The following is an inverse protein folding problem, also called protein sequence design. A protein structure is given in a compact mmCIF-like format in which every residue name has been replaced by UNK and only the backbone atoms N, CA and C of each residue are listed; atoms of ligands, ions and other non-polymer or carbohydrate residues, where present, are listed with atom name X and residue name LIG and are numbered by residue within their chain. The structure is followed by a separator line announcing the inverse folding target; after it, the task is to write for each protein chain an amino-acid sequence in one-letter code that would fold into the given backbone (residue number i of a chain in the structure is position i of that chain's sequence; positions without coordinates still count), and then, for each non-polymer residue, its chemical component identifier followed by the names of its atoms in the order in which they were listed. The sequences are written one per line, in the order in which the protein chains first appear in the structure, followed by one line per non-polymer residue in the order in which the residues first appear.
data_IF_193088892913
#
_entry.id   IF_193088892913
#
_cell.length_a   1.000
_cell.length_b   1.000
_cell.length_c   1.000
_cell.angle_alpha   90.00
_cell.angle_beta   90.00
_cell.angle_gamma   90.00
#
_symmetry.space_group_name_H-M   'P 1'
#
loop_
_entity.id
_entity.type
_entity.pdbx_description
1 polymer ?
#
# COMPACT_ATOMS: atom_id res chain seq x y z
N UNK A 1 -3.95 -11.83 19.39
CA UNK A 1 -2.97 -12.16 18.09
C UNK A 1 -3.53 -13.45 17.35
N UNK A 2 -5.36 -13.62 17.42
CA UNK A 2 -6.08 -15.03 17.34
C UNK A 2 -6.59 -14.71 15.87
N UNK A 3 -6.98 -13.63 15.60
CA UNK A 3 -7.50 -13.01 14.29
C UNK A 3 -6.97 -12.78 12.91
N UNK A 4 -5.48 -12.96 13.50
CA UNK A 4 -4.47 -12.38 12.49
C UNK A 4 -3.97 -13.94 11.53
N UNK A 5 -3.79 -13.13 10.28
CA UNK A 5 -3.13 -13.91 9.08
C UNK A 5 -2.44 -15.54 10.36
N UNK A 6 -2.38 -16.43 9.13
CA UNK A 6 -1.87 -17.68 9.84
C UNK A 6 -0.24 -17.75 9.75
N UNK A 7 0.12 -17.23 8.96
CA UNK A 7 1.83 -16.78 8.93
C UNK A 7 2.00 -15.36 9.89
N UNK A 8 1.34 -14.64 10.63
CA UNK A 8 1.53 -13.76 11.81
C UNK A 8 1.44 -14.57 12.80
N UNK A 9 0.48 -15.25 12.72
CA UNK A 9 0.20 -16.53 14.17
C UNK A 9 1.22 -17.37 14.36
N UNK A 10 2.08 -17.90 13.65
CA UNK A 10 3.51 -18.89 13.59
C UNK A 10 4.66 -17.90 14.31
N UNK A 11 4.41 -16.63 14.42
CA UNK A 11 5.05 -15.71 15.34
C UNK A 11 4.84 -15.12 16.29
N UNK A 12 3.35 -15.41 16.75
CA UNK A 12 2.65 -14.58 17.79
C UNK A 12 3.69 -14.25 19.04
N UNK A 13 4.35 -15.38 19.79
CA UNK A 13 5.13 -15.04 20.65
C UNK A 13 6.59 -14.18 20.43
N UNK A 14 6.65 -14.15 19.24
CA UNK A 14 7.56 -13.02 19.02
C UNK A 14 7.15 -11.48 19.04
N UNK A 15 6.08 -11.42 18.73
CA UNK A 15 5.52 -10.43 18.18
C UNK A 15 4.85 -9.77 19.50
N UNK A 16 4.47 -10.29 20.27
CA UNK A 16 3.72 -9.65 21.37
C UNK A 16 4.88 -8.78 22.13
N UNK A 17 4.36 -7.28 22.66
CA UNK A 17 4.91 -6.64 23.02
C UNK A 17 6.09 -5.95 21.98
N UNK A 18 5.96 -6.14 20.56
CA UNK A 18 6.69 -5.75 19.92
C UNK A 18 5.64 -4.10 19.22
N UNK A 19 6.26 -3.28 19.45
CA UNK A 19 6.19 -1.79 19.15
C UNK A 19 6.13 -1.48 17.58
N UNK A 20 5.46 -0.94 17.10
CA UNK A 20 5.69 -0.13 15.39
C UNK A 20 4.23 0.83 14.73
N UNK A 21 4.76 1.31 13.88
CA UNK A 21 3.84 2.52 13.45
C UNK A 21 2.87 0.68 12.34
N UNK A 22 1.57 1.68 11.99
CA UNK A 22 0.39 1.33 11.11
C UNK A 22 0.65 2.04 10.20
N UNK A 23 1.07 1.20 8.84
CA UNK A 23 1.52 1.79 7.67
C UNK A 23 0.45 2.09 6.82
N UNK A 24 -0.45 0.64 6.74
CA UNK A 24 -1.49 0.60 6.28
C UNK A 24 -2.66 -0.13 6.88
N UNK A 25 -3.82 0.29 6.45
CA UNK A 25 -5.19 -0.56 6.87
C UNK A 25 -5.82 -0.93 5.81
N UNK A 26 -5.83 -2.07 5.84
CA UNK A 26 -6.19 -3.37 5.22
C UNK A 26 -7.63 -4.23 5.37
N UNK A 27 -8.26 -4.99 4.14
CA UNK A 27 -9.59 -5.09 4.25
C UNK A 27 -10.51 -4.51 4.75
N UNK A 28 -10.84 -3.47 4.48
CA UNK A 28 -11.73 -2.43 5.14
C UNK A 28 -11.99 -2.46 6.74
N UNK A 29 -10.62 -2.36 6.81
CA UNK A 29 -10.82 -1.76 8.58
C UNK A 29 -9.83 -3.45 9.08
N UNK A 30 -10.19 -4.50 8.83
CA UNK A 30 -9.91 -5.23 9.58
C UNK A 30 -8.43 -5.63 9.51
N UNK A 31 -7.32 -5.55 8.79
CA UNK A 31 -5.83 -5.92 8.98
C UNK A 31 -5.56 -4.47 9.04
N UNK A 32 -4.09 -4.34 10.09
CA UNK A 32 -3.06 -3.63 9.49
C UNK A 32 -1.77 -4.19 9.08
N UNK A 33 -1.48 -3.08 7.95
CA UNK A 33 0.23 -3.40 7.96
C UNK A 33 0.87 -2.79 9.07
N UNK A 34 1.43 -3.71 9.99
CA UNK A 34 2.70 -3.08 11.11
C UNK A 34 3.74 -2.93 10.62
N UNK A 35 4.52 -1.78 10.79
CA UNK A 35 6.05 -2.13 10.10
C UNK A 35 6.59 -1.51 12.25
N UNK A 36 7.41 -2.86 12.52
CA UNK A 36 8.03 -2.97 13.65
C UNK A 36 9.37 -1.91 13.29
N UNK A 37 9.68 -1.41 14.92
CA UNK A 37 10.70 -1.02 15.26
C UNK A 37 11.64 -1.76 15.70
N UNK A 38 13.11 -1.01 15.40
CA UNK A 38 14.24 -1.93 15.22
C UNK A 38 14.72 -2.47 14.87
N UNK A 39 16.70 -3.14 14.55
CA UNK A 39 17.15 -3.47 13.67
C UNK A 39 16.82 -4.98 13.10
N UNK A 40 17.18 -4.92 11.54
CA UNK A 40 16.87 -6.22 11.28
C UNK A 40 17.46 -7.67 12.08
N UNK A 41 18.27 -7.88 12.88
CA UNK A 41 18.29 -8.87 13.75
C UNK A 41 17.67 -8.62 14.89
N UNK A 42 17.16 -7.93 15.27
CA UNK A 42 16.19 -7.81 16.04
C UNK A 42 14.31 -8.05 16.02
N UNK A 43 13.97 -8.31 14.85
CA UNK A 43 12.67 -8.65 14.28
C UNK A 43 12.72 -9.98 14.44
N UNK A 44 11.23 -10.26 14.65
CA UNK A 44 10.68 -11.90 14.29
C UNK A 44 11.31 -12.19 12.86
N UNK A 45 12.23 -13.34 12.80
CA UNK A 45 12.40 -13.62 11.58
C UNK A 45 13.36 -12.81 10.70
N UNK A 46 13.75 -11.54 10.49
CA UNK A 46 14.54 -10.58 10.09
C UNK A 46 13.44 -10.00 9.27
N UNK A 47 11.86 -10.13 9.27
CA UNK A 47 10.58 -9.45 9.00
C UNK A 47 10.27 -7.87 9.70
N UNK A 48 10.51 -6.88 8.74
CA UNK A 48 9.78 -5.75 9.34
C UNK A 48 8.64 -5.02 9.41
N UNK A 49 7.81 -6.09 8.25
CA UNK A 49 6.53 -5.83 7.98
C UNK A 49 5.45 -6.98 8.38
N UNK A 50 4.76 -6.72 9.09
CA UNK A 50 3.89 -7.92 9.57
C UNK A 50 2.25 -7.13 9.47
N UNK A 51 1.45 -8.38 8.87
CA UNK A 51 0.06 -8.21 8.69
C UNK A 51 -0.49 -8.77 9.84
N UNK A 52 -1.52 -7.64 10.95
CA UNK A 52 -2.17 -8.23 11.95
C UNK A 52 -3.43 -8.02 12.18
N UNK A 53 -4.44 -8.82 12.12
CA UNK A 53 -5.82 -8.08 12.72
C UNK A 53 -6.02 -6.94 13.48
N UNK A 54 -6.97 -6.14 13.16
CA UNK A 54 -6.71 -4.61 13.79
C UNK A 54 -7.36 -4.93 15.24
N UNK A 55 -8.14 -6.19 15.62
CA UNK A 55 -8.36 -6.45 16.93
C UNK A 55 -7.49 -6.93 17.65
N UNK A 56 -6.42 -7.21 17.03
CA UNK A 56 -4.97 -7.83 17.49
C UNK A 56 -4.11 -6.89 17.81
N UNK A 57 -4.19 -5.69 17.92
CA UNK A 57 -3.67 -4.65 17.89
C UNK A 57 -3.80 -3.43 19.14
N UNK A 58 -2.75 -3.28 20.23
CA UNK A 58 -2.95 -1.93 21.11
C UNK A 58 -2.55 -1.04 20.66
N UNK A 59 -3.59 -0.10 20.11
CA UNK A 59 -3.56 1.51 19.70
C UNK A 59 -3.23 2.44 20.78
N UNK A 60 -2.00 2.64 21.13
CA UNK A 60 -1.72 3.68 22.12
C UNK A 60 -1.98 5.49 21.19
N UNK A 61 -2.99 6.01 21.08
CA UNK A 61 -3.49 6.78 20.72
C UNK A 61 -3.17 7.72 19.20
N UNK A 62 -3.91 8.10 18.44
CA UNK A 62 -3.26 8.34 17.02
C UNK A 62 -2.88 10.05 17.07
N UNK A 63 -1.53 10.14 17.53
CA UNK A 63 -0.56 10.78 17.13
C UNK A 63 -0.32 10.64 15.15
N UNK A 64 -1.46 11.78 14.63
CA UNK A 64 -1.49 11.67 12.79
C UNK A 64 -2.59 10.60 12.41
N UNK A 65 -3.54 11.23 12.23
CA UNK A 65 -4.03 11.12 11.29
C UNK A 65 -3.20 11.92 9.93
N UNK A 66 -1.97 11.38 9.35
CA UNK A 66 -2.06 11.00 8.01
C UNK A 66 -2.75 10.55 7.36
N UNK A 67 -3.49 11.63 6.73
CA UNK A 67 -4.89 11.23 5.46
C UNK A 67 -3.83 10.24 4.39
N UNK A 68 -4.10 8.41 4.95
CA UNK A 68 -3.79 8.01 3.73
C UNK A 68 -4.82 8.14 3.05
N UNK A 69 -4.12 9.24 1.81
CA UNK A 69 -4.72 9.27 0.79
C UNK A 69 -4.88 7.67 0.39
N UNK A 70 -5.83 7.04 0.40
CA UNK A 70 -5.83 5.71 -0.15
C UNK A 70 -5.91 5.78 -1.76
N UNK A 71 -4.80 5.79 -2.10
CA UNK A 71 -4.16 5.41 -3.40
C UNK A 71 -4.82 4.78 -4.56
N UNK A 72 -5.74 4.89 -5.42
CA UNK A 72 -6.85 4.28 -5.86
C UNK A 72 -6.09 3.12 -6.99
N UNK A 73 -4.85 3.06 -7.05
CA UNK A 73 -4.32 2.37 -7.94
C UNK A 73 -3.00 1.55 -7.31
N UNK A 74 -3.64 0.48 -8.09
CA UNK A 74 -2.29 -0.93 -7.75
C UNK A 74 -1.60 -0.76 -8.54
N UNK A 75 0.10 -1.48 -8.30
CA UNK A 75 1.21 -1.37 -9.46
C UNK A 75 0.92 -2.76 -10.25
N UNK A 76 1.36 -2.62 -11.29
CA UNK A 76 0.93 -3.15 -12.44
C UNK A 76 2.44 -3.38 -12.91
N UNK A 77 3.12 -4.20 -13.47
CA UNK A 77 4.78 -4.15 -14.07
C UNK A 77 4.57 -4.63 -15.46
N UNK A 78 5.48 -4.24 -16.53
CA UNK A 78 6.14 -4.20 -17.56
C UNK A 78 7.43 -4.60 -17.86
N UNK A 79 7.99 -5.19 -18.78
CA UNK A 79 9.36 -5.46 -18.23
C UNK A 79 9.95 -5.09 -20.43
N UNK A 80 10.60 -4.07 -20.53
CA UNK A 80 10.76 -3.81 -21.67
C UNK A 80 12.16 -3.97 -21.64
N UNK A 81 12.79 -4.99 -22.27
CA UNK A 81 14.53 -4.97 -22.14
C UNK A 81 14.80 -5.76 -20.96
N UNK A 82 16.00 -4.49 -20.46
CA UNK A 82 16.23 -5.03 -19.54
C UNK A 82 15.76 -3.87 -17.87
N UNK A 83 14.74 -3.45 -18.38
CA UNK A 83 14.12 -1.98 -17.71
C UNK A 83 12.40 -2.67 -17.03
N UNK A 84 12.09 -2.74 -15.76
CA UNK A 84 10.90 -3.06 -15.49
C UNK A 84 10.60 -1.34 -15.25
N UNK A 85 9.33 -1.18 -15.53
CA UNK A 85 8.33 -0.08 -15.36
C UNK A 85 7.23 -0.32 -14.45
N UNK A 86 7.09 0.34 -13.43
CA UNK A 86 5.65 0.13 -12.97
C UNK A 86 4.68 1.01 -13.34
N UNK A 87 3.08 0.94 -13.40
CA UNK A 87 2.26 1.39 -14.02
C UNK A 87 0.85 1.14 -12.98
N UNK A 88 0.32 2.57 -13.41
CA UNK A 88 -0.93 2.26 -12.03
C UNK A 88 -1.82 1.84 -12.95
N UNK A 89 -2.84 0.68 -12.53
CA UNK A 89 -3.49 -0.10 -12.04
C UNK A 89 -4.84 -0.11 -11.47
N UNK A 90 -5.84 0.10 -12.12
CA UNK A 90 -7.41 -0.04 -11.36
C UNK A 90 -7.32 -1.32 -10.87
N UNK A 91 -7.69 -1.80 -8.79
CA UNK A 91 -8.13 -2.78 -8.82
C UNK A 91 -8.94 -3.53 -9.97
N UNK A 92 -8.62 -4.78 -10.30
CA UNK A 92 -9.39 -5.75 -10.59
C UNK A 92 -9.75 -5.92 -11.96
N UNK A 93 -9.01 -4.68 -13.12
CA UNK A 93 -8.42 -4.97 -14.23
C UNK A 93 -7.39 -5.19 -14.76
N UNK A 94 -7.21 -5.26 -15.92
CA UNK A 94 -5.53 -6.27 -16.33
C UNK A 94 -5.31 -5.53 -17.19
N UNK A 95 -5.51 -3.96 -17.24
CA UNK A 95 -5.03 -3.10 -18.21
C UNK A 95 -4.65 -1.85 -17.45
N UNK A 96 -3.34 -1.59 -17.22
CA UNK A 96 -2.89 0.07 -17.00
C UNK A 96 -4.06 1.57 -17.34
N UNK A 97 -3.74 2.54 -16.50
CA UNK A 97 -4.16 3.88 -17.19
C UNK A 97 -4.00 4.51 -17.93
N UNK A 98 -2.53 3.89 -18.72
CA UNK A 98 -1.71 4.29 -20.05
C UNK A 98 -1.90 3.27 -20.93
N UNK A 99 -3.57 2.53 -20.87
CA UNK A 99 -3.12 1.27 -21.66
C UNK A 99 -2.44 0.33 -21.44
N UNK A 100 -1.58 0.10 -21.18
CA UNK A 100 -0.84 -1.20 -21.29
C UNK A 100 -1.09 -1.94 -20.74
N UNK A 101 -1.04 -3.63 -21.24
CA UNK A 101 -1.39 -5.18 -20.76
C UNK A 101 -0.88 -5.38 -19.93
N UNK A 102 -1.02 -4.62 -18.84
CA UNK A 102 -0.48 -4.82 -17.56
C UNK A 102 -1.82 -5.44 -16.04
N UNK A 103 -1.58 -6.35 -15.27
CA UNK A 103 -2.63 -6.38 -14.21
C UNK A 103 -1.69 -6.05 -13.12
N UNK A 104 -2.65 -5.88 -11.71
CA UNK A 104 -1.95 -5.94 -10.96
C UNK A 104 -0.96 -7.19 -10.16
N UNK A 105 0.15 -6.99 -10.48
CA UNK A 105 0.66 -8.13 -9.46
C UNK A 105 0.40 -8.66 -8.10
N UNK A 106 -0.24 -9.76 -8.00
CA UNK A 106 -0.43 -10.55 -7.02
C UNK A 106 0.71 -10.80 -6.29
N UNK A 107 0.86 -10.66 -5.08
CA UNK A 107 2.22 -11.45 -3.84
C UNK A 107 1.53 -11.74 -2.94
N UNK A 108 1.60 -12.87 -2.79
CA UNK A 108 0.41 -13.39 -1.76
C UNK A 108 -1.22 -13.58 -1.65
N UNK A 109 -1.31 -13.54 -2.46
CA UNK A 109 -3.26 -12.88 -2.99
C UNK A 109 -3.08 -11.35 -2.55
N UNK A 110 -2.36 -11.02 -2.74
CA UNK A 110 -2.55 -9.12 -2.66
C UNK A 110 -1.95 -8.37 -3.69
N UNK A 111 -2.35 -7.33 -3.90
CA UNK A 111 -1.72 -6.43 -4.85
C UNK A 111 -0.84 -5.16 -4.39
N UNK A 112 0.54 -4.87 -4.71
CA UNK A 112 0.93 -3.64 -4.31
C UNK A 112 0.27 -2.05 -5.18
N UNK A 113 0.56 -1.37 -3.41
CA UNK A 113 0.54 0.09 -4.67
C UNK A 113 1.03 0.76 -5.04
N UNK A 114 0.33 1.43 -6.43
CA UNK A 114 1.40 2.22 -7.32
C UNK A 114 2.19 3.13 -6.72
N UNK A 115 3.32 3.52 -6.81
CA UNK A 115 3.98 4.80 -6.16
C UNK A 115 4.39 5.77 -6.95
N UNK A 116 3.82 6.95 -7.28
CA UNK A 116 4.41 7.56 -8.27
C UNK A 116 6.08 8.08 -7.90
N UNK A 117 6.78 7.83 -6.58
CA UNK A 117 7.72 8.39 -6.59
C UNK A 117 9.14 7.92 -6.95
N UNK A 118 8.47 6.26 -7.27
CA UNK A 118 9.63 5.58 -7.92
C UNK A 118 10.44 5.71 -9.47
N UNK A 119 11.52 5.49 -8.84
CA UNK A 119 12.55 5.78 -10.55
C UNK A 119 11.77 5.17 -11.79
N UNK A 120 11.15 4.02 -11.62
CA UNK A 120 10.68 2.84 -12.70
C UNK A 120 9.44 3.23 -12.80
N UNK A 121 8.37 4.66 -12.29
CA UNK A 121 7.13 4.73 -12.57
C UNK A 121 7.01 5.31 -14.01
N UNK A 122 5.71 4.46 -14.42
CA UNK A 122 5.88 4.67 -15.96
C UNK A 122 5.20 6.77 -16.40
N UNK A 123 6.28 7.00 -16.90
CA UNK A 123 5.42 8.49 -17.18
C UNK A 123 4.61 8.91 -17.77
N UNK A 124 3.65 8.01 -18.60
CA UNK A 124 2.00 8.24 -19.48
C UNK A 124 1.60 8.03 -17.81
N UNK A 125 1.94 7.43 -17.06
CA UNK A 125 0.81 7.07 -15.47
C UNK A 125 1.10 8.29 -14.69
N UNK A 126 1.77 8.81 -14.58
CA UNK A 126 2.39 9.82 -13.63
C UNK A 126 1.47 11.00 -14.47
N UNK A 127 1.87 11.43 -15.55
CA UNK A 127 1.06 12.33 -16.29
C UNK A 127 -0.62 12.37 -16.53
N UNK A 128 -1.20 11.80 -16.61
CA UNK A 128 -2.68 11.00 -16.61
C UNK A 128 -3.10 11.36 -14.92
N UNK A 129 -2.29 10.23 -14.11
CA UNK A 129 -2.93 11.22 -12.64
C UNK A 129 -2.79 12.71 -12.28
N UNK A 130 -1.98 13.08 -13.14
CA UNK A 130 -1.42 14.86 -12.44
C UNK A 130 -2.42 16.23 -13.27
N UNK A 131 -2.79 15.04 -14.72
CA UNK A 131 -4.54 15.52 -14.95
C UNK A 131 -5.47 15.43 -14.86
N UNK A 132 -5.77 14.40 -13.79
CA UNK A 132 -7.06 13.77 -13.18
C UNK A 132 -7.17 15.02 -11.83
N UNK A 133 -5.80 15.15 -11.23
CA UNK A 133 -5.59 16.28 -9.70
C UNK A 133 -6.35 17.29 -10.01
N UNK A 134 -5.77 18.08 -11.12
CA UNK A 134 -6.50 19.20 -11.87
C UNK A 134 -8.18 19.37 -12.33
N UNK A 135 -8.46 18.20 -12.15
CA UNK A 135 -9.91 18.66 -12.54
C UNK A 135 -10.81 18.78 -11.64
N UNK A 136 -10.55 17.97 -10.62
CA UNK A 136 -10.97 18.04 -8.89
C UNK A 136 -11.23 19.41 -8.40
N UNK A 137 -10.03 20.72 -9.02
CA UNK A 137 -9.79 21.79 -8.33
C UNK A 137 -10.83 22.88 -9.32
N UNK A 138 -11.16 22.40 -9.69
CA UNK A 138 -12.18 23.91 -10.55
C UNK A 138 -13.77 23.71 -10.26
N UNK A 139 -14.37 23.61 -8.84
CA UNK A 139 -15.85 24.23 -8.51
C UNK A 139 -15.78 25.07 -7.76
N UNK A 140 -15.05 26.41 -7.26
CA UNK A 140 -15.59 27.56 -6.40
C UNK A 140 -15.59 28.77 -7.68
N UNK A 141 -16.54 29.05 -8.14
CA UNK A 141 -16.74 30.61 -8.22
C UNK A 141 -18.06 31.12 -7.72
N UNK A 142 -18.45 31.82 -6.83
CA UNK A 142 -19.69 32.42 -6.59
C UNK A 142 -20.01 33.56 -7.63
N UNK A 143 -21.10 33.35 -8.34
CA UNK A 143 -21.69 34.31 -8.90
C UNK A 143 -21.90 35.78 -7.90
N UNK A 144 -22.06 37.11 -8.75
CA UNK A 144 -22.01 38.33 -8.37
C UNK A 144 -23.42 38.29 -7.06
#
# INVERSE_FOLDING_TARGET
MEHSPVSTRAYRSMLIGSEGLVVAVLRNGNVALLKLDGEWHDLPAGVRRWAVAWDDLAINDPACESEVTVQAYVAGFSKEGRVLRQHAVVPGTNVAICSSPVGPLPVCGWSLAFSPDVPQACAKCLALLDASDREDSTVAMPAP
#
